data_IF_237814491114
#
_entry.id   IF_237814491114
#
_cell.length_a   1.000
_cell.length_b   1.000
_cell.length_c   1.000
_cell.angle_alpha   90.00
_cell.angle_beta   90.00
_cell.angle_gamma   90.00
#
_symmetry.space_group_name_H-M   'P 1'
#
loop_
_entity.id
_entity.type
_entity.pdbx_description
1 polymer ?
#
# COMPACT_ATOMS: atom_id res chain seq x y z
N UNK A 1 38.85 12.07 13.40
CA UNK A 1 38.54 12.16 12.40
C UNK A 1 36.77 11.35 12.39
N UNK A 2 35.87 12.55 12.70
CA UNK A 2 34.43 12.89 12.42
C UNK A 2 34.11 12.56 10.66
N UNK A 3 33.88 12.00 10.73
CA UNK A 3 32.44 12.16 9.25
C UNK A 3 31.54 12.31 9.80
N UNK A 4 30.97 13.92 9.86
CA UNK A 4 29.30 14.17 9.89
C UNK A 4 28.81 13.71 8.55
N UNK A 5 27.60 12.18 8.56
CA UNK A 5 26.71 12.45 7.69
C UNK A 5 25.46 13.24 8.11
N UNK A 6 25.43 14.09 6.44
CA UNK A 6 24.49 15.67 6.69
C UNK A 6 22.97 14.15 6.83
N UNK A 7 22.48 14.34 8.01
CA UNK A 7 21.27 13.94 8.13
C UNK A 7 20.29 15.28 7.98
N UNK A 8 19.96 15.69 6.50
CA UNK A 8 18.88 16.51 6.02
C UNK A 8 18.85 16.54 4.75
N UNK A 9 18.89 16.21 3.64
CA UNK A 9 18.77 16.88 2.26
C UNK A 9 17.40 16.69 2.43
N UNK A 10 16.45 17.82 2.62
CA UNK A 10 15.35 18.06 2.49
C UNK A 10 14.83 17.75 1.01
N UNK A 11 13.98 17.19 0.93
CA UNK A 11 13.75 16.81 -0.54
C UNK A 11 13.29 17.94 -1.12
N UNK A 12 14.23 18.36 -2.46
CA UNK A 12 14.14 19.70 -3.04
C UNK A 12 13.00 18.96 -4.27
N UNK A 13 11.89 19.89 -4.07
CA UNK A 13 10.92 19.34 -5.39
C UNK A 13 11.17 18.39 -6.80
N UNK A 14 11.32 17.73 -6.59
CA UNK A 14 11.31 16.87 -8.13
C UNK A 14 10.01 16.41 -8.36
N UNK A 15 9.88 16.97 -9.44
CA UNK A 15 9.05 16.38 -10.35
C UNK A 15 8.71 15.16 -10.11
N UNK A 16 7.25 14.63 -9.56
CA UNK A 16 6.98 13.21 -8.97
C UNK A 16 7.47 12.17 -10.53
N UNK A 17 9.37 11.66 -10.34
CA UNK A 17 9.63 10.90 -11.16
C UNK A 17 8.83 9.73 -11.39
N UNK A 18 7.74 10.14 -12.67
CA UNK A 18 6.79 9.11 -13.27
C UNK A 18 7.13 7.92 -13.61
N UNK A 19 7.38 7.06 -12.42
CA UNK A 19 7.46 5.35 -12.12
C UNK A 19 5.87 5.21 -13.30
N UNK A 20 5.53 5.19 -14.01
CA UNK A 20 4.43 4.79 -14.79
C UNK A 20 4.89 3.43 -14.79
N UNK A 21 4.52 2.16 -14.42
CA UNK A 21 4.68 0.74 -15.15
C UNK A 21 3.88 0.79 -15.82
N UNK A 22 4.16 0.91 -16.96
CA UNK A 22 2.95 0.42 -18.19
C UNK A 22 3.05 -1.14 -18.93
N UNK A 23 3.64 -2.16 -17.84
CA UNK A 23 4.09 -3.02 -18.14
C UNK A 23 3.64 -4.38 -17.20
N UNK A 24 2.35 -4.75 -16.92
CA UNK A 24 1.94 -6.28 -17.07
C UNK A 24 1.69 -7.36 -15.91
N UNK A 25 0.70 -6.35 -15.07
CA UNK A 25 -1.01 -6.92 -14.69
C UNK A 25 -2.04 -6.26 -14.92
N UNK A 26 -3.11 -6.18 -15.81
CA UNK A 26 -3.95 -5.79 -15.87
C UNK A 26 -4.60 -5.41 -14.58
N UNK A 27 -4.23 -5.65 -13.74
CA UNK A 27 -5.33 -5.41 -12.40
C UNK A 27 -4.27 -3.89 -11.23
N UNK A 28 -2.81 -3.95 -11.71
CA UNK A 28 -2.44 -3.12 -10.72
C UNK A 28 -1.97 -1.42 -11.44
N UNK A 29 -2.08 -0.41 -10.84
CA UNK A 29 -1.54 0.97 -11.31
C UNK A 29 -1.13 1.57 -9.84
N UNK A 30 0.16 1.96 -10.33
CA UNK A 30 1.01 2.71 -9.15
C UNK A 30 2.32 2.96 -9.49
N UNK A 31 2.84 3.46 -8.77
CA UNK A 31 4.53 3.88 -8.73
C UNK A 31 5.43 2.23 -7.89
N UNK A 32 6.39 1.38 -8.89
CA UNK A 32 7.08 0.37 -8.00
C UNK A 32 8.95 0.70 -8.62
N UNK A 33 8.92 0.10 -7.32
CA UNK A 33 10.08 -0.04 -7.74
C UNK A 33 11.40 -1.12 -7.04
N UNK A 34 11.87 -1.33 -7.98
CA UNK A 34 12.59 -2.80 -8.46
C UNK A 34 14.08 -2.92 -7.98
N UNK A 35 14.55 -1.63 -7.60
CA UNK A 35 16.12 -1.64 -7.28
C UNK A 35 16.34 -1.43 -5.71
N UNK A 36 16.82 -1.97 -4.68
CA UNK A 36 17.25 -2.17 -3.55
C UNK A 36 16.67 -3.33 -2.67
N UNK A 37 17.07 -3.05 -1.67
CA UNK A 37 16.06 -4.01 -0.10
C UNK A 37 15.01 -2.96 0.94
N UNK A 38 14.03 -3.43 0.94
CA UNK A 38 12.98 -2.32 1.63
C UNK A 38 12.21 -3.18 2.51
N UNK A 39 12.71 -2.42 3.81
CA UNK A 39 12.54 -2.69 4.91
C UNK A 39 10.91 -1.59 5.54
N UNK A 40 10.23 -0.60 4.81
CA UNK A 40 9.63 0.46 5.18
C UNK A 40 9.24 0.69 4.11
N UNK A 41 7.90 0.65 3.53
CA UNK A 41 6.78 1.33 2.90
C UNK A 41 5.87 2.50 3.14
N UNK A 42 5.58 3.32 3.02
CA UNK A 42 4.50 4.43 3.46
C UNK A 42 3.79 5.28 2.49
N UNK A 43 2.97 5.51 2.13
CA UNK A 43 1.88 5.87 1.81
C UNK A 43 0.48 6.61 1.93
N UNK A 44 0.26 7.36 1.66
CA UNK A 44 -1.35 8.12 1.70
C UNK A 44 -1.83 8.70 1.15
N UNK A 45 -3.25 8.06 1.09
CA UNK A 45 -4.33 8.53 0.02
C UNK A 45 -5.56 9.21 0.70
N UNK A 46 -6.41 9.81 0.22
CA UNK A 46 -7.90 10.53 0.35
C UNK A 46 -8.75 9.35 0.03
N UNK A 47 -9.77 8.61 0.93
CA UNK A 47 -10.42 7.79 0.71
C UNK A 47 -11.71 8.44 -0.48
N UNK A 48 -11.56 7.78 -1.76
CA UNK A 48 -12.49 8.06 -2.90
C UNK A 48 -14.05 8.25 -2.03
N UNK A 49 -15.07 9.03 -2.67
CA UNK A 49 -15.97 8.69 -2.91
C UNK A 49 -16.86 8.12 -4.25
N UNK A 50 -16.94 6.57 -3.79
CA UNK A 50 -17.15 5.82 -4.73
C UNK A 50 -18.58 6.15 -5.44
N UNK A 51 -19.16 6.34 -6.56
CA UNK A 51 -19.93 6.57 -7.65
C UNK A 51 -20.58 5.94 -8.98
N UNK A 52 -21.33 5.29 -9.36
CA UNK A 52 -21.66 5.22 -11.03
C UNK A 52 -20.92 3.59 -11.21
N UNK A 53 -20.49 2.78 -10.19
CA UNK A 53 -20.20 1.72 -10.53
C UNK A 53 -21.32 0.92 -9.85
N UNK A 54 -21.04 -1.14 -10.18
CA UNK A 54 -22.41 -1.92 -10.51
C UNK A 54 -21.90 -2.11 -9.26
N UNK A 55 -23.26 -2.84 -8.48
CA UNK A 55 -22.90 -3.24 -7.15
C UNK A 55 -22.33 -4.66 -7.33
N UNK A 56 -21.11 -5.03 -5.87
CA UNK A 56 -20.06 -6.08 -6.52
C UNK A 56 -19.00 -5.69 -6.97
N UNK A 57 -18.94 -4.33 -7.62
CA UNK A 57 -17.88 -3.84 -8.23
C UNK A 57 -16.39 -3.35 -6.65
N UNK A 58 -15.31 -4.00 -6.69
CA UNK A 58 -14.21 -3.79 -6.07
C UNK A 58 -12.79 -3.08 -6.66
N UNK A 59 -12.12 -2.57 -5.73
CA UNK A 59 -11.12 -1.48 -5.89
C UNK A 59 -10.05 -1.41 -4.48
N UNK A 60 -8.97 -1.40 -4.57
CA UNK A 60 -8.36 -1.17 -3.62
C UNK A 60 -7.18 -0.35 -3.60
N UNK A 61 -6.66 0.71 -2.36
CA UNK A 61 -5.58 0.90 -2.50
C UNK A 61 -4.60 0.41 -1.72
N UNK A 62 -3.46 0.70 -1.78
CA UNK A 62 -2.07 -0.59 -0.64
C UNK A 62 -0.83 0.20 -1.21
N UNK A 63 -0.37 -0.08 -0.35
CA UNK A 63 1.32 -0.04 -0.13
C UNK A 63 1.53 -1.31 0.18
N UNK A 64 2.84 -2.10 -0.45
CA UNK A 64 3.37 -3.15 -0.61
C UNK A 64 4.67 -3.45 -0.54
N UNK A 65 5.34 -4.33 -0.42
CA UNK A 65 7.00 -4.98 -0.85
C UNK A 65 6.61 -6.18 -0.91
N UNK A 66 7.45 -6.50 -2.11
CA UNK A 66 7.02 -7.45 -2.96
C UNK A 66 5.94 -7.78 -4.10
N UNK A 67 5.89 -8.70 -4.87
CA UNK A 67 5.02 -8.93 -5.54
C UNK A 67 4.68 -8.72 -7.19
N UNK A 68 5.81 -7.86 -7.41
CA UNK A 68 6.34 -7.38 -8.33
C UNK A 68 7.44 -8.56 -9.26
N UNK A 69 8.69 -8.36 -9.29
CA UNK A 69 10.05 -9.36 -9.64
C UNK A 69 9.93 -10.46 -8.66
N UNK A 70 9.84 -10.15 -6.89
CA UNK A 70 9.70 -11.01 -5.97
C UNK A 70 8.63 -12.08 -5.62
N UNK A 71 8.40 -13.45 -6.25
CA UNK A 71 6.81 -13.63 -6.08
C UNK A 71 6.60 -14.85 -4.78
N UNK A 72 7.97 -14.93 -3.52
CA UNK A 72 8.40 -15.99 -3.04
C UNK A 72 7.28 -14.85 -1.97
N UNK A 73 6.92 -14.37 -1.86
CA UNK A 73 6.76 -13.44 -0.08
C UNK A 73 5.76 -12.30 -0.78
N UNK A 74 5.11 -12.00 -0.32
CA UNK A 74 4.21 -10.45 -0.23
C UNK A 74 3.85 -10.15 1.00
N UNK A 75 4.31 -8.51 1.39
CA UNK A 75 3.50 -7.95 2.48
C UNK A 75 3.04 -6.70 2.30
N UNK A 76 1.61 -6.52 1.95
CA UNK A 76 0.88 -5.50 1.80
C UNK A 76 -0.08 -5.32 2.53
N UNK A 77 -0.60 -3.54 2.38
CA UNK A 77 -1.43 -3.25 3.37
C UNK A 77 -2.37 -2.37 2.63
N UNK A 78 -4.11 -2.11 2.92
CA UNK A 78 -4.47 -1.82 2.22
C UNK A 78 -5.71 -1.41 3.05
N UNK A 79 -6.68 -0.88 1.87
CA UNK A 79 -8.04 -0.18 1.91
C UNK A 79 -9.07 -0.80 0.69
N UNK A 80 -10.09 -1.82 0.95
CA UNK A 80 -10.77 -2.19 0.33
C UNK A 80 -12.47 -1.37 -0.08
N UNK A 81 -12.47 -1.40 -1.65
CA UNK A 81 -13.58 -0.28 -1.58
C UNK A 81 -14.48 -1.38 -2.30
N UNK A 82 -16.00 -1.49 -1.63
CA UNK A 82 -16.99 -2.73 -1.90
C UNK A 82 -18.38 -1.92 -2.30
N UNK A 83 -18.95 -2.03 -3.79
CA UNK A 83 -19.93 -1.53 -3.97
C UNK A 83 -21.28 -2.35 -3.07
N UNK A 84 -21.93 -2.16 -2.56
CA UNK A 84 -23.02 -3.02 -1.98
C UNK A 84 -24.42 -2.14 -2.42
N UNK A 85 -25.44 -3.36 -2.08
CA UNK A 85 -26.62 -2.85 -2.69
C UNK A 85 -27.12 -1.59 -1.71
N UNK A 86 -26.35 -1.29 -0.26
CA UNK A 86 -26.52 0.20 0.19
C UNK A 86 -25.39 1.47 -0.08
N UNK A 87 -24.86 0.86 -0.88
CA UNK A 87 -23.61 2.24 -0.71
C UNK A 87 -22.24 0.84 -1.11
N UNK A 88 -21.10 2.35 -0.91
CA UNK A 88 -19.88 1.62 -0.66
C UNK A 88 -19.44 1.48 0.64
N UNK A 89 -18.53 0.56 0.91
CA UNK A 89 -17.89 -0.17 1.79
C UNK A 89 -16.42 -0.21 2.05
N UNK A 90 -16.05 0.49 2.86
CA UNK A 90 -14.45 0.61 2.88
C UNK A 90 -13.56 -0.66 3.92
N UNK A 91 -13.13 -0.90 3.90
CA UNK A 91 -12.21 -2.13 4.67
C UNK A 91 -10.85 -2.53 4.89
N UNK A 92 -10.44 -1.80 5.73
CA UNK A 92 -8.53 -1.89 5.60
C UNK A 92 -8.61 -3.46 6.19
N UNK A 93 -7.36 -3.94 5.22
CA UNK A 93 -6.64 -5.34 5.44
C UNK A 93 -5.62 -5.31 4.95
N UNK A 94 -4.76 -6.47 5.44
CA UNK A 94 -3.34 -6.75 4.95
C UNK A 94 -3.45 -8.15 4.72
N UNK A 95 -1.73 -8.19 3.97
CA UNK A 95 -1.33 -10.01 3.61
C UNK A 95 0.25 -10.30 3.40
N UNK A 96 0.52 -11.60 4.63
CA UNK A 96 1.41 -11.65 4.43
C UNK A 96 1.86 -13.13 3.89
N UNK A 97 2.54 -13.22 3.14
CA UNK A 97 2.68 -14.59 2.18
C UNK A 97 1.11 -14.64 1.29
N UNK A 98 1.49 -16.47 0.44
CA UNK A 98 0.89 -16.08 -0.57
C UNK A 98 -0.77 -16.41 0.45
N UNK A 99 -0.95 -15.85 1.21
CA UNK A 99 -2.64 -16.30 2.29
C UNK A 99 -3.20 -15.19 1.87
N UNK A 100 -4.52 -15.39 2.42
CA UNK A 100 -5.66 -14.73 1.98
C UNK A 100 -5.74 -13.75 2.25
N UNK A 101 -6.25 -12.52 2.07
CA UNK A 101 -6.63 -11.15 2.59
C UNK A 101 -7.15 -11.57 4.01
N UNK A 102 -6.38 -10.45 4.96
CA UNK A 102 -6.73 -10.79 6.34
C UNK A 102 -7.67 -9.05 6.49
N UNK A 103 -8.40 -9.10 7.34
CA UNK A 103 -9.02 -7.64 7.86
C UNK A 103 -8.21 -7.32 9.32
N UNK A 104 -8.58 -6.29 9.23
CA UNK A 104 -8.53 -5.56 10.72
C UNK A 104 -9.51 -6.03 11.64
N UNK A 105 -8.93 -6.61 12.56
CA UNK A 105 -9.63 -6.70 14.00
C UNK A 105 -9.29 -5.71 14.81
N UNK A 106 -9.56 -4.85 15.94
CA UNK A 106 -11.33 -4.43 15.55
C UNK A 106 -10.81 -3.65 14.03
N UNK A 107 -12.71 -3.21 13.25
CA UNK A 107 -12.47 -2.50 12.48
C UNK A 107 -11.44 -1.77 11.73
N UNK A 108 -10.92 -0.78 10.65
CA UNK A 108 -10.76 0.75 11.32
C UNK A 108 -12.19 1.59 10.74
N UNK A 109 -12.27 2.32 11.23
CA UNK A 109 -13.55 3.08 11.03
C UNK A 109 -13.28 3.79 9.65
N UNK A 110 -13.67 4.20 8.58
CA UNK A 110 -12.99 4.39 7.01
C UNK A 110 -14.56 4.80 6.35
N UNK A 111 -14.36 6.37 6.38
CA UNK A 111 -15.47 6.93 5.51
C UNK A 111 -14.94 7.65 4.46
N UNK A 112 -15.58 8.48 3.23
CA UNK A 112 -14.87 9.27 1.87
C UNK A 112 -14.29 10.23 2.65
N UNK A 113 -13.58 10.85 1.74
CA UNK A 113 -12.40 12.23 2.71
C UNK A 113 -11.28 11.72 3.39
N UNK A 114 -11.76 11.03 3.96
CA UNK A 114 -10.86 10.62 5.30
C UNK A 114 -9.42 10.33 4.59
N UNK A 115 -8.22 11.09 5.25
CA UNK A 115 -6.67 10.77 4.96
C UNK A 115 -6.46 9.70 5.67
N UNK A 116 -6.08 8.17 4.69
CA UNK A 116 -5.62 7.25 5.19
C UNK A 116 -3.94 7.37 5.29
N UNK A 117 -3.39 6.81 5.96
CA UNK A 117 -1.73 6.86 6.04
C UNK A 117 -1.37 4.58 6.42
N UNK A 118 -0.62 4.49 5.30
CA UNK A 118 -0.86 2.73 5.30
C UNK A 118 0.70 2.86 5.66
N UNK A 119 1.08 1.70 5.88
CA UNK A 119 2.50 1.54 6.08
C UNK A 119 2.68 -0.23 6.44
N UNK A 120 3.61 -0.85 5.53
CA UNK A 120 4.56 -1.82 5.82
C UNK A 120 5.53 -2.15 6.08
N UNK A 121 5.59 -2.95 7.19
CA UNK A 121 7.60 -2.89 7.53
C UNK A 121 7.68 -4.46 8.07
N UNK A 122 8.88 -4.69 7.57
CA UNK A 122 10.01 -5.80 7.89
C UNK A 122 11.20 -5.43 9.00
N UNK A 123 11.64 -6.29 10.34
CA UNK A 123 13.05 -5.83 11.07
C UNK A 123 13.96 -6.06 9.56
N UNK A 124 14.63 -5.05 9.90
CA UNK A 124 16.33 -5.00 9.40
C UNK A 124 16.90 -6.51 9.73
N UNK A 125 16.99 -6.68 8.31
CA UNK A 125 17.67 -8.62 7.79
C UNK A 125 16.63 -9.89 8.30
N UNK A 126 15.41 -9.60 8.56
CA UNK A 126 14.51 -10.64 8.94
C UNK A 126 13.08 -10.68 7.86
N UNK A 127 13.26 -11.21 7.00
CA UNK A 127 11.94 -11.26 6.30
C UNK A 127 10.96 -12.11 6.54
N UNK A 128 11.16 -12.96 7.28
CA UNK A 128 10.41 -13.74 8.02
C UNK A 128 8.96 -12.98 8.97
N UNK A 129 8.98 -11.96 9.15
CA UNK A 129 8.27 -11.01 10.13
C UNK A 129 7.73 -9.77 9.35
N UNK A 130 6.60 -9.63 9.68
CA UNK A 130 6.36 -8.08 8.76
C UNK A 130 5.29 -7.47 10.09
N UNK A 131 4.69 -6.15 10.03
CA UNK A 131 3.97 -5.12 10.23
C UNK A 131 3.55 -4.88 9.26
N UNK A 132 1.77 -4.63 9.64
CA UNK A 132 0.62 -3.64 8.63
C UNK A 132 -0.09 -3.04 9.68
N UNK A 133 -0.20 -1.09 9.23
CA UNK A 133 -0.73 -0.36 9.91
C UNK A 133 -1.55 0.41 9.07
N UNK A 134 -2.62 0.80 8.84
CA UNK A 134 -3.74 1.84 8.24
C UNK A 134 -3.98 2.56 9.51
#
# INVERSE_FOLDING_TARGET
MSQSHDLAKKPTNAAPNRLANSNNTPNWAGAVWYVGTFYLVTGTFSVPNITGQMVSSTASALVGIDGGTCTDVILHAGVRFTVTSTGPRYNAWYVWGHDTVNWFDPPVDISPGDVIRLTVSTPWGDETLGLAAV
#
